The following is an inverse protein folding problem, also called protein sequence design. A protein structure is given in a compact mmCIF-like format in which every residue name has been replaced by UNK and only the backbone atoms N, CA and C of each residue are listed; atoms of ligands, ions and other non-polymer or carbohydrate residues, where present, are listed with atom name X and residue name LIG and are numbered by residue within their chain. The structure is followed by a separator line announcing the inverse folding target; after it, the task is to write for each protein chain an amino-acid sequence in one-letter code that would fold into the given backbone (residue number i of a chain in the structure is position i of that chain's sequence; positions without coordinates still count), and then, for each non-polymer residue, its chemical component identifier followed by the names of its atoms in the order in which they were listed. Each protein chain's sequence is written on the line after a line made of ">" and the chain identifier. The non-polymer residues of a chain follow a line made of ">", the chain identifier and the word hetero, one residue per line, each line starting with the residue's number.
data_IF_722249530145
#
_entry.id   IF_722249530145
#
_cell.length_a   1.000
_cell.length_b   1.000
_cell.length_c   1.000
_cell.angle_alpha   90.00
_cell.angle_beta   90.00
_cell.angle_gamma   90.00
#
_symmetry.space_group_name_H-M   'P 1'
#
loop_
_entity.id
_entity.type
_entity.pdbx_description
1 polymer ?
#
# COMPACT_ATOMS: atom_id res chain seq x y z
N UNK A 1 5.49 -9.84 6.81
CA UNK A 1 3.82 -8.68 7.17
C UNK A 1 3.66 -7.92 6.23
N UNK A 2 4.75 -6.95 5.60
CA UNK A 2 4.61 -6.45 4.66
C UNK A 2 3.87 -6.40 3.78
N UNK A 3 3.92 -7.92 2.63
CA UNK A 3 3.15 -8.00 1.74
C UNK A 3 1.64 -9.12 2.20
N UNK A 4 1.41 -8.86 3.10
CA UNK A 4 0.13 -9.20 3.53
C UNK A 4 -0.87 -8.61 4.29
N UNK A 5 -0.34 -7.33 4.78
CA UNK A 5 -1.16 -5.85 5.11
C UNK A 5 -2.78 -6.19 3.62
N UNK A 6 -3.79 -5.70 4.22
CA UNK A 6 -4.45 -5.65 3.07
C UNK A 6 -4.38 -4.34 2.02
N UNK A 7 -3.85 -3.36 2.30
CA UNK A 7 -3.29 -2.25 1.68
C UNK A 7 -2.69 -2.68 0.46
N UNK A 8 -1.31 -3.48 0.41
CA UNK A 8 -0.71 -4.36 -0.07
C UNK A 8 -1.22 -5.22 -0.86
N UNK A 9 -2.69 -5.62 -0.26
CA UNK A 9 -3.37 -6.85 -1.15
C UNK A 9 -4.15 -6.21 -2.42
N UNK A 10 -4.62 -4.69 -1.69
CA UNK A 10 -5.52 -4.22 -2.20
C UNK A 10 -4.59 -2.82 -3.84
N UNK A 11 -3.50 -2.83 -3.41
CA UNK A 11 -2.10 -2.61 -4.65
C UNK A 11 -1.85 -3.07 -5.63
N UNK A 12 -1.88 -4.35 -5.10
CA UNK A 12 -1.87 -5.93 -5.91
C UNK A 12 -2.98 -5.86 -6.87
N UNK A 13 -4.40 -5.89 -6.37
CA UNK A 13 -5.71 -5.95 -7.00
C UNK A 13 -5.41 -4.91 -8.17
N UNK A 14 -5.50 -3.66 -7.61
CA UNK A 14 -5.81 -2.68 -9.18
C UNK A 14 -4.71 -2.65 -9.54
N UNK A 15 -3.44 -2.93 -9.24
CA UNK A 15 -2.19 -3.11 -10.44
C UNK A 15 -2.65 -4.40 -11.92
N UNK A 16 -2.56 -5.28 -11.05
CA UNK A 16 -2.97 -6.56 -11.98
C UNK A 16 -4.57 -6.37 -12.77
N UNK A 17 -5.55 -5.44 -11.98
CA UNK A 17 -6.86 -5.05 -12.70
C UNK A 17 -6.36 -4.39 -13.70
N UNK A 18 -5.50 -3.01 -13.95
CA UNK A 18 -4.94 -2.10 -14.50
C UNK A 18 -4.16 -2.43 -15.66
N UNK A 19 -3.42 -3.54 -15.17
CA UNK A 19 -2.79 -4.23 -16.16
C UNK A 19 -3.56 -5.17 -17.46
N UNK A 20 -4.17 -6.31 -16.40
CA UNK A 20 -4.75 -6.93 -17.11
C UNK A 20 -6.02 -6.22 -18.49
N UNK A 21 -6.50 -5.20 -17.95
CA UNK A 21 -7.43 -4.35 -18.72
C UNK A 21 -7.03 -3.54 -19.70
N UNK A 22 -5.51 -3.37 -19.70
CA UNK A 22 -4.37 -2.67 -20.69
C UNK A 22 -4.32 -4.02 -21.63
N UNK A 23 -3.98 -4.89 -21.19
CA UNK A 23 -2.91 -6.23 -22.13
C UNK A 23 -4.38 -6.51 -23.03
N UNK A 24 -5.44 -6.88 -22.79
CA UNK A 24 -6.80 -7.11 -22.90
C UNK A 24 -7.17 -6.22 -23.85
N UNK A 25 -7.32 -4.64 -23.86
CA UNK A 25 -7.30 -3.72 -24.60
C UNK A 25 -6.36 -3.37 -26.20
N UNK A 26 -4.72 -4.11 -25.73
CA UNK A 26 -4.18 -4.17 -26.79
C UNK A 26 -4.41 -5.71 -27.20
N UNK A 27 -4.85 -6.62 -26.74
CA UNK A 27 -5.45 -8.07 -27.34
C UNK A 27 -6.47 -8.01 -28.35
N UNK A 28 -7.20 -7.13 -27.55
CA UNK A 28 -8.58 -6.66 -28.82
C UNK A 28 -8.51 -5.57 -29.65
N UNK A 29 -7.41 -4.66 -30.08
CA UNK A 29 -7.43 -3.66 -30.40
C UNK A 29 -7.91 -3.45 -31.76
N UNK A 30 -7.97 -4.73 -32.70
CA UNK A 30 -8.27 -4.97 -33.73
C UNK A 30 -8.93 -6.18 -33.91
N UNK A 31 -10.49 -5.81 -35.42
CA UNK A 31 -11.51 -6.83 -35.68
C UNK A 31 -10.71 -8.16 -36.20
N UNK A 32 -9.55 -8.54 -36.00
CA UNK A 32 -8.90 -9.09 -36.71
C UNK A 32 -7.88 -10.28 -35.34
N UNK A 33 -7.64 -9.44 -34.46
CA UNK A 33 -7.23 -9.72 -32.92
C UNK A 33 -8.38 -10.63 -32.37
N UNK A 34 -9.53 -9.47 -32.39
CA UNK A 34 -11.04 -10.07 -31.48
C UNK A 34 -11.35 -11.21 -32.57
N UNK A 35 -11.11 -11.57 -33.86
CA UNK A 35 -11.83 -12.53 -34.47
C UNK A 35 -11.23 -13.96 -33.35
N UNK A 36 -9.81 -13.38 -33.95
CA UNK A 36 -8.73 -14.83 -33.65
C UNK A 36 -9.07 -15.11 -31.78
N UNK A 37 -9.39 -14.36 -31.03
CA UNK A 37 -10.04 -14.17 -29.74
C UNK A 37 -11.24 -15.11 -28.99
N UNK A 38 -12.10 -14.70 -30.34
CA UNK A 38 -13.36 -15.15 -30.42
C UNK A 38 -13.26 -16.64 -30.95
N UNK A 39 -12.90 -17.05 -32.06
CA UNK A 39 -12.64 -18.08 -32.90
C UNK A 39 -11.87 -19.57 -31.83
N UNK A 40 -11.06 -18.84 -31.13
CA UNK A 40 -10.56 -20.20 -29.94
C UNK A 40 -11.86 -20.28 -28.81
N UNK A 41 -12.85 -19.84 -28.49
CA UNK A 41 -14.02 -20.34 -27.76
C UNK A 41 -14.85 -21.26 -28.12
N UNK A 42 -14.44 -22.41 -27.23
CA UNK A 42 -15.84 -23.90 -28.31
C UNK A 42 -17.06 -23.35 -28.40
N UNK A 43 -17.28 -22.46 -27.67
CA UNK A 43 -19.12 -21.82 -27.78
C UNK A 43 -18.92 -21.31 -29.15
N UNK A 44 -18.10 -20.98 -29.92
CA UNK A 44 -17.74 -20.15 -31.22
C UNK A 44 -17.76 -21.17 -32.81
N UNK A 45 -17.37 -22.24 -32.03
CA UNK A 45 -17.24 -23.32 -33.07
C UNK A 45 -17.93 -23.37 -34.57
N UNK A 46 -19.29 -23.30 -34.15
CA UNK A 46 -20.12 -23.45 -35.10
C UNK A 46 -20.69 -22.41 -35.73
N UNK A 47 -20.26 -21.06 -35.29
CA UNK A 47 -20.43 -19.50 -35.95
C UNK A 47 -19.98 -19.33 -37.43
N UNK A 48 -20.62 -18.61 -38.15
CA UNK A 48 -19.87 -18.10 -39.56
C UNK A 48 -19.11 -17.12 -39.41
N UNK A 49 -18.12 -17.02 -40.13
CA UNK A 49 -16.57 -15.97 -40.18
C UNK A 49 -17.58 -14.62 -40.38
N UNK A 50 -18.51 -14.27 -40.60
CA UNK A 50 -19.30 -13.18 -41.05
C UNK A 50 -20.30 -13.18 -39.52
N UNK A 51 -20.16 -13.38 -38.56
CA UNK A 51 -20.66 -13.50 -37.74
C UNK A 51 -20.25 -13.37 -36.56
N UNK A 52 -18.97 -14.18 -36.54
CA UNK A 52 -17.56 -13.87 -35.68
C UNK A 52 -17.20 -12.45 -36.16
N UNK A 53 -17.26 -11.78 -37.44
CA UNK A 53 -16.58 -10.49 -38.27
C UNK A 53 -17.20 -9.32 -36.95
N UNK A 54 -18.68 -9.47 -37.05
CA UNK A 54 -19.70 -8.39 -36.63
C UNK A 54 -19.63 -8.46 -34.90
N UNK A 55 -19.27 -9.78 -34.59
CA UNK A 55 -19.08 -10.00 -33.19
C UNK A 55 -17.45 -9.23 -32.32
N UNK A 56 -16.78 -9.48 -33.31
CA UNK A 56 -15.53 -8.65 -33.24
C UNK A 56 -15.40 -7.21 -33.31
N UNK A 57 -16.10 -6.67 -34.06
CA UNK A 57 -16.26 -5.17 -34.47
C UNK A 57 -16.86 -4.74 -33.10
N UNK A 58 -17.94 -4.74 -32.57
CA UNK A 58 -18.60 -4.54 -31.52
C UNK A 58 -17.72 -5.15 -30.27
N UNK A 59 -16.62 -6.26 -29.95
CA UNK A 59 -15.98 -6.33 -29.14
C UNK A 59 -15.12 -5.48 -29.05
N UNK A 60 -14.33 -4.85 -30.35
CA UNK A 60 -13.15 -3.86 -30.17
C UNK A 60 -14.00 -2.60 -29.67
N UNK A 61 -14.94 -2.23 -30.14
CA UNK A 61 -15.68 -0.77 -30.01
C UNK A 61 -15.89 -0.72 -28.54
N UNK A 62 -16.30 -1.85 -27.86
CA UNK A 62 -16.38 -2.16 -26.60
C UNK A 62 -15.12 -1.82 -25.46
N UNK A 63 -13.76 -1.98 -25.78
CA UNK A 63 -12.96 -2.23 -25.10
C UNK A 63 -12.50 -0.77 -25.73
N UNK A 64 -12.78 0.45 -26.80
CA UNK A 64 -12.11 1.51 -26.59
C UNK A 64 -13.12 2.59 -26.10
N UNK A 65 -14.29 2.22 -25.40
CA UNK A 65 -15.30 3.05 -25.01
C UNK A 65 -14.64 2.47 -23.19
N UNK A 66 -13.79 1.88 -22.41
CA UNK A 66 -12.97 1.79 -21.64
C UNK A 66 -13.99 1.83 -20.44
N UNK A 67 -15.27 1.57 -20.69
CA UNK A 67 -16.48 1.22 -19.60
C UNK A 67 -16.46 0.17 -18.82
N UNK A 68 -15.76 -0.82 -18.48
CA UNK A 68 -15.11 -1.91 -17.83
C UNK A 68 -14.23 -1.51 -16.63
N UNK A 69 -14.42 -2.89 -15.51
CA UNK A 69 -13.52 -2.40 -14.40
C UNK A 69 -13.27 -4.14 -14.69
N UNK A 70 -11.56 -4.44 -14.08
CA UNK A 70 -11.33 -5.94 -14.15
C UNK A 70 -10.92 -5.98 -12.82
N UNK A 71 -12.32 -6.97 -12.51
CA UNK A 71 -11.89 -7.18 -10.66
C UNK A 71 -10.77 -8.36 -10.56
N UNK A 72 -9.92 -8.20 -9.91
CA UNK A 72 -9.12 -9.70 -9.40
C UNK A 72 -9.52 -9.77 -7.76
N UNK A 73 -9.94 -11.79 -7.93
CA UNK A 73 -10.03 -12.08 -6.99
C UNK A 73 -9.29 -12.21 -6.15
N UNK A 74 -9.63 -11.41 -4.82
CA UNK A 74 -8.57 -11.75 -3.82
C UNK A 74 -7.81 -12.93 -3.56
N UNK A 75 -8.23 -13.90 -3.68
CA UNK A 75 -7.24 -14.92 -2.88
C UNK A 75 -6.45 -15.15 -4.64
N UNK A 76 -6.03 -14.50 -5.68
CA UNK A 76 -5.78 -14.37 -6.63
C UNK A 76 -3.96 -13.61 -6.21
N UNK A 77 -4.67 -12.36 -5.57
CA UNK A 77 -3.76 -11.33 -5.04
C UNK A 77 -2.81 -11.49 -4.05
N UNK A 78 -3.93 -12.09 -3.45
CA UNK A 78 -2.77 -12.88 -1.98
C UNK A 78 -1.51 -13.64 -2.57
N UNK A 79 -1.95 -14.65 -3.61
CA UNK A 79 -1.25 -15.79 -3.98
C UNK A 79 0.04 -14.92 -4.60
N UNK A 80 -0.40 -13.65 -5.57
CA UNK A 80 0.65 -12.95 -6.10
C UNK A 80 1.67 -12.49 -5.55
N UNK A 81 1.34 -11.70 -4.04
CA UNK A 81 1.74 -11.24 -3.39
C UNK A 81 2.93 -12.01 -2.27
N UNK A 82 2.42 -13.09 -1.75
CA UNK A 82 3.16 -14.27 -1.13
C UNK A 82 5.06 -13.97 -2.14
N UNK A 83 5.05 -14.10 -3.25
CA UNK A 83 6.52 -14.39 -3.59
C UNK A 83 7.33 -13.13 -3.73
N UNK A 84 6.20 -11.84 -3.60
CA UNK A 84 6.81 -10.52 -3.07
C UNK A 84 7.91 -10.81 -1.59
N UNK A 85 7.26 -11.43 -0.79
CA UNK A 85 8.25 -11.35 0.32
C UNK A 85 9.61 -11.90 0.39
N UNK A 86 9.56 -12.46 -0.92
CA UNK A 86 10.94 -12.84 -1.16
C UNK A 86 12.20 -11.74 -1.81
N UNK A 87 11.45 -11.13 -2.78
CA UNK A 87 12.10 -10.08 -2.80
C UNK A 87 12.75 -8.54 -2.17
N UNK A 88 11.06 -8.93 -1.49
CA UNK A 88 11.22 -7.49 -0.44
C UNK A 88 12.06 -7.84 0.66
N UNK A 89 12.38 -9.08 1.46
CA UNK A 89 12.96 -9.55 2.52
C UNK A 89 14.43 -8.90 2.66
N UNK A 90 15.46 -9.13 1.43
CA UNK A 90 16.69 -8.71 1.35
C UNK A 90 16.51 -7.19 1.20
N UNK A 91 15.82 -6.80 0.48
CA UNK A 91 15.68 -4.80 0.47
C UNK A 91 15.71 -4.23 2.20
N UNK A 92 14.94 -5.08 2.96
CA UNK A 92 15.07 -4.76 3.89
C UNK A 92 16.00 -5.30 5.27
N UNK A 93 16.34 -6.24 5.12
CA UNK A 93 17.84 -6.69 5.97
C UNK A 93 18.50 -5.56 5.36
N UNK A 94 19.14 -5.62 4.36
CA UNK A 94 20.15 -4.10 3.97
C UNK A 94 20.22 -2.85 4.80
N UNK A 95 18.83 -2.81 5.24
CA UNK A 95 18.66 -1.42 5.62
C UNK A 95 19.15 -1.28 6.95
N UNK A 96 19.06 0.21 7.37
CA UNK A 96 19.74 0.39 8.71
C UNK A 96 18.87 0.51 9.99
N UNK A 97 18.56 -0.63 11.13
CA UNK A 97 17.32 -0.98 11.62
C UNK A 97 18.10 -0.08 13.40
N UNK A 98 16.69 0.46 13.94
CA UNK A 98 17.06 1.85 15.14
C UNK A 98 15.71 1.12 16.08
N UNK A 99 15.90 0.34 17.36
CA UNK A 99 14.85 0.21 17.84
C UNK A 99 14.70 1.79 18.86
N UNK A 100 13.69 2.35 18.04
CA UNK A 100 13.09 3.20 19.22
C UNK A 100 12.04 2.78 20.81
N UNK A 101 13.01 3.79 21.47
CA UNK A 101 12.08 2.91 22.92
C UNK A 101 11.27 4.48 23.45
N UNK A 102 10.35 4.33 23.96
CA UNK A 102 8.99 5.55 24.00
C UNK A 102 9.75 5.25 26.09
N UNK A 103 9.40 6.69 26.06
CA UNK A 103 9.93 7.15 27.04
C UNK A 103 8.77 6.70 28.54
N UNK A 104 9.09 6.88 29.82
CA UNK A 104 7.97 6.61 30.57
C UNK A 104 6.60 7.54 30.65
N UNK A 105 5.75 7.08 30.71
CA UNK A 105 4.54 7.39 30.52
C UNK A 105 4.19 7.78 28.95
N UNK A 106 4.66 7.40 28.08
CA UNK A 106 4.23 7.30 26.81
C UNK A 106 4.01 5.70 26.44
N UNK A 107 3.25 5.59 25.24
CA UNK A 107 2.90 3.91 24.39
C UNK A 107 3.27 3.79 23.31
N UNK A 108 3.69 2.90 22.48
CA UNK A 108 3.16 3.06 21.27
C UNK A 108 1.70 1.95 20.77
N UNK A 109 1.23 2.58 19.60
CA UNK A 109 0.22 1.76 19.24
C UNK A 109 0.29 0.83 18.24
N UNK A 110 -0.59 -0.70 18.42
CA UNK A 110 -0.20 -0.95 16.72
C UNK A 110 -1.68 -1.11 16.12
N UNK A 111 -1.68 -1.85 15.20
CA UNK A 111 -2.92 -1.64 14.39
C UNK A 111 -2.96 -2.96 13.36
N UNK A 112 -3.83 -3.53 12.31
CA UNK A 112 -3.92 -4.55 11.62
C UNK A 112 -3.51 -4.55 10.24
N UNK A 113 -2.81 -3.34 10.11
CA UNK A 113 -1.34 -3.00 9.18
C UNK A 113 -0.37 -2.21 10.09
N UNK A 114 -0.27 -3.56 10.77
CA UNK A 114 1.08 -2.76 11.95
C UNK A 114 2.43 -2.41 11.37
N UNK A 115 3.11 -2.47 9.97
CA UNK A 115 3.61 -1.87 9.70
C UNK A 115 3.81 -1.12 8.50
N UNK A 116 3.91 0.25 8.61
CA UNK A 116 3.75 1.47 7.89
C UNK A 116 4.75 1.53 7.03
N UNK A 117 4.13 2.26 5.77
CA UNK A 117 5.89 2.70 4.97
C UNK A 117 5.54 4.06 4.48
N UNK A 118 6.25 4.89 4.89
CA UNK A 118 6.56 6.18 4.18
C UNK A 118 7.79 6.61 4.26
N UNK A 119 8.10 8.68 3.82
CA UNK A 119 9.33 8.65 2.88
C UNK A 119 9.80 9.70 4.22
N UNK A 120 10.94 9.75 4.29
CA UNK A 120 12.14 10.81 4.86
C UNK A 120 12.17 12.27 4.12
N UNK A 121 11.88 12.04 2.68
CA UNK A 121 11.57 13.14 1.74
C UNK A 121 10.37 12.95 1.46
N UNK A 122 9.90 15.07 1.21
CA UNK A 122 8.80 15.25 0.59
C UNK A 122 8.79 14.26 -1.05
N UNK A 123 7.69 13.79 -1.78
CA UNK A 123 7.90 13.02 -2.55
C UNK A 123 7.29 13.87 -3.61
N UNK A 124 7.23 14.30 -5.01
CA UNK A 124 6.17 14.39 -5.89
C UNK A 124 5.61 13.32 -5.98
N UNK A 125 3.95 13.96 -6.36
CA UNK A 125 2.87 13.04 -6.18
C UNK A 125 2.77 11.66 -7.26
N UNK A 126 3.34 12.14 -8.36
CA UNK A 126 3.94 11.21 -9.74
C UNK A 126 4.86 9.75 -9.32
N UNK A 127 5.40 9.65 -7.77
CA UNK A 127 6.15 8.29 -7.85
C UNK A 127 5.87 7.91 -6.84
N UNK A 128 5.66 6.73 -7.02
CA UNK A 128 4.69 5.83 -5.88
C UNK A 128 5.88 5.38 -4.72
N UNK A 129 5.80 5.30 -3.71
CA UNK A 129 7.15 4.67 -2.55
C UNK A 129 6.55 3.30 -2.20
N UNK A 130 7.52 2.66 -1.87
CA UNK A 130 8.38 0.97 -2.22
C UNK A 130 9.31 0.69 -1.19
N UNK A 131 9.46 -0.07 -0.56
CA UNK A 131 10.12 -0.73 0.32
C UNK A 131 11.94 -0.72 -0.34
N UNK A 132 12.11 -0.66 -1.40
CA UNK A 132 13.54 -1.00 -2.13
C UNK A 132 13.51 0.76 -2.61
N UNK A 133 12.66 1.84 -1.99
CA UNK A 133 13.23 3.22 -1.86
C UNK A 133 14.23 3.77 -1.22
N UNK A 134 15.29 4.66 -1.68
CA UNK A 134 15.94 5.11 -1.03
C UNK A 134 15.58 6.18 0.29
N UNK A 135 14.98 6.65 -0.04
CA UNK A 135 14.40 7.21 1.40
C UNK A 135 13.48 6.71 1.75
N UNK A 136 12.78 5.72 2.14
CA UNK A 136 11.65 4.73 2.53
C UNK A 136 12.27 4.49 3.88
N UNK A 137 11.19 4.75 4.52
CA UNK A 137 11.32 4.93 6.66
C UNK A 137 9.91 3.64 6.72
N UNK A 138 10.14 2.65 7.34
CA UNK A 138 9.69 1.66 7.40
C UNK A 138 9.56 1.57 9.27
N UNK A 139 8.66 1.26 9.98
CA UNK A 139 8.37 1.72 11.43
C UNK A 139 7.36 0.62 11.27
N UNK A 140 7.24 -0.28 12.59
CA UNK A 140 7.02 -1.63 12.91
C UNK A 140 6.69 -1.01 14.34
N UNK A 141 5.88 -0.70 15.46
CA UNK A 141 5.22 -1.13 16.43
C UNK A 141 5.88 -2.65 17.01
N UNK A 142 6.56 -3.08 17.45
CA UNK A 142 6.72 -4.72 18.77
C UNK A 142 5.99 -4.33 20.31
N UNK A 143 6.24 -3.70 20.66
CA UNK A 143 5.54 -3.50 21.92
C UNK A 143 4.61 -1.95 22.31
N UNK A 144 4.83 -1.79 23.96
CA UNK A 144 4.09 -0.95 24.25
C UNK A 144 4.86 0.35 24.52
N UNK A 145 6.36 -0.31 25.02
CA UNK A 145 7.69 0.17 24.50
C UNK A 145 8.72 0.48 23.75
N UNK A 146 8.40 -0.84 22.35
CA UNK A 146 9.41 -0.47 21.78
C UNK A 146 8.77 -0.33 20.12
N UNK A 147 9.40 0.37 19.29
CA UNK A 147 8.91 0.25 17.89
C UNK A 147 10.59 0.38 17.00
N UNK A 148 10.33 -0.71 16.10
CA UNK A 148 11.77 -0.47 14.99
C UNK A 148 11.58 0.34 13.76
N UNK A 149 12.45 1.48 13.22
CA UNK A 149 12.45 1.95 12.57
C UNK A 149 13.56 1.69 11.69
N UNK A 150 13.22 1.16 10.48
CA UNK A 150 14.39 0.91 9.03
C UNK A 150 14.46 2.08 8.19
N UNK A 151 15.36 2.31 7.78
CA UNK A 151 15.85 3.17 7.09
C UNK A 151 17.02 3.49 6.17
N UNK A 152 17.71 4.22 5.48
CA UNK A 152 18.75 4.11 4.85
C UNK A 152 19.56 3.21 4.43
N UNK A 153 20.68 2.96 4.36
CA UNK A 153 21.36 1.92 3.82
C UNK A 153 22.42 1.52 4.62
N UNK A 154 23.10 -0.07 4.67
CA UNK A 154 24.01 -0.50 5.71
C UNK A 154 23.34 -0.90 7.03
N UNK A 155 24.13 -2.20 7.62
CA UNK A 155 23.85 -3.16 8.90
C UNK A 155 24.42 -2.09 9.97
N UNK A 156 23.49 -1.25 10.06
CA UNK A 156 23.87 -0.24 11.22
C UNK A 156 22.35 -0.74 12.49
N UNK A 157 22.71 -1.21 13.41
CA UNK A 157 21.62 -1.32 14.62
C UNK A 157 21.51 -0.35 15.55
N UNK A 158 20.85 0.64 15.76
CA UNK A 158 21.10 1.45 16.68
C UNK A 158 19.61 1.69 17.74
N UNK A 159 20.10 2.07 18.54
CA UNK A 159 18.78 2.06 19.70
C UNK A 159 18.89 3.60 20.33
N UNK A 160 17.50 4.22 19.55
CA UNK A 160 17.18 5.58 20.27
C UNK A 160 15.81 5.35 21.45
N UNK A 161 16.16 6.56 22.27
CA UNK A 161 15.18 6.54 23.12
C UNK A 161 14.53 7.85 22.23
N UNK A 162 13.31 8.24 22.29
CA UNK A 162 12.89 9.27 21.72
C UNK A 162 11.79 9.36 22.59
N UNK A 163 11.44 11.12 22.35
CA UNK A 163 10.38 11.66 23.58
C UNK A 163 8.87 11.84 22.71
N UNK A 164 7.97 11.87 24.13
CA UNK A 164 6.50 11.76 23.96
C UNK A 164 6.18 12.06 22.71
N UNK A 165 6.44 13.18 22.12
CA UNK A 165 5.76 13.70 20.83
C UNK A 165 6.01 12.60 19.89
N UNK A 166 7.25 12.58 19.48
CA UNK A 166 7.70 11.52 18.72
C UNK A 166 6.91 10.11 18.30
N UNK A 167 6.42 9.47 20.10
CA UNK A 167 5.73 8.49 19.77
C UNK A 167 4.18 8.98 19.50
N UNK A 168 3.69 9.89 20.23
CA UNK A 168 2.54 10.65 19.64
C UNK A 168 2.68 10.60 18.07
N UNK A 169 3.46 11.46 17.20
CA UNK A 169 3.32 11.19 15.77
C UNK A 169 3.54 9.78 15.05
N UNK A 170 3.68 8.94 15.63
CA UNK A 170 4.11 7.61 15.30
C UNK A 170 2.78 7.04 15.58
N UNK A 171 2.01 7.20 16.44
CA UNK A 171 0.81 6.48 16.80
C UNK A 171 -0.35 6.90 16.23
N UNK A 172 -0.25 8.14 16.04
CA UNK A 172 -1.40 9.07 14.58
C UNK A 172 -0.73 8.76 13.35
N UNK A 173 0.75 8.34 12.63
CA UNK A 173 0.39 7.91 11.77
C UNK A 173 0.00 6.60 11.09
N UNK A 174 0.48 5.29 12.45
CA UNK A 174 -0.27 4.08 12.39
C UNK A 174 -1.28 4.19 12.57
N UNK A 175 -2.36 4.44 12.83
CA UNK A 175 -3.44 4.87 13.00
C UNK A 175 -4.00 5.24 12.20
N UNK A 176 -3.66 6.43 10.91
CA UNK A 176 -4.36 6.60 9.74
C UNK A 176 -3.80 5.77 8.72
N UNK A 177 -3.45 4.83 8.99
CA UNK A 177 -3.20 3.30 8.04
C UNK A 177 -3.91 2.28 8.87
N UNK A 178 -4.86 2.18 9.92
CA UNK A 178 -5.73 1.77 10.15
C UNK A 178 -6.50 0.77 9.33
N UNK A 179 -6.94 -0.23 9.06
CA UNK A 179 -8.27 -0.25 8.22
C UNK A 179 -9.37 -0.48 9.37
N UNK A 180 -9.31 -1.73 9.99
CA UNK A 180 -9.91 -2.38 10.79
C UNK A 180 -9.91 -2.17 12.75
N UNK A 181 -8.40 -2.06 13.09
CA UNK A 181 -8.23 -2.28 14.31
C UNK A 181 -7.02 -1.05 15.17
N UNK A 182 -7.36 -0.72 15.65
CA UNK A 182 -6.11 0.04 16.58
C UNK A 182 -6.09 -1.10 17.93
N UNK A 183 -4.69 -1.32 17.97
CA UNK A 183 -4.43 -1.93 19.45
C UNK A 183 -3.75 -1.13 20.47
N UNK A 184 -4.02 -0.63 21.35
CA UNK A 184 -3.17 0.02 22.60
C UNK A 184 -3.34 -1.19 23.78
N UNK A 185 -2.10 -0.15 24.59
CA UNK A 185 -2.11 -0.93 26.36
C UNK A 185 -3.15 -0.86 26.81
N UNK A 186 -4.33 0.20 26.84
CA UNK A 186 -5.35 -0.06 27.45
C UNK A 186 -6.31 0.84 26.97
N UNK A 187 -7.40 0.77 27.40
CA UNK A 187 -8.85 1.47 26.33
C UNK A 187 -8.68 3.12 26.36
N UNK A 188 -8.22 3.51 27.26
CA UNK A 188 -8.36 5.23 27.45
C UNK A 188 -7.30 5.44 26.34
N UNK A 189 -6.31 5.15 26.22
CA UNK A 189 -4.97 5.18 25.20
C UNK A 189 -5.68 4.92 23.94
N UNK A 190 -6.57 3.53 23.86
CA UNK A 190 -6.99 3.90 22.32
C UNK A 190 -8.03 4.49 22.25
N UNK A 191 -8.47 5.21 22.93
CA UNK A 191 -9.68 6.55 23.03
C UNK A 191 -9.47 7.29 22.87
N UNK A 192 -7.75 7.86 23.36
CA UNK A 192 -7.34 9.16 23.06
C UNK A 192 -6.50 9.27 21.76
N UNK A 193 -5.91 7.74 21.55
CA UNK A 193 -5.05 8.13 20.02
C UNK A 193 -6.19 7.69 18.89
N UNK A 194 -7.49 7.47 18.97
CA UNK A 194 -8.25 7.29 17.82
C UNK A 194 -9.16 8.49 17.48
N UNK A 195 -9.35 9.47 19.00
CA UNK A 195 -10.08 10.63 19.24
C UNK A 195 -8.98 11.82 17.87
N UNK A 196 -8.12 11.45 18.73
CA UNK A 196 -6.96 12.54 17.77
C UNK A 196 -6.55 12.26 16.50
N UNK A 197 -6.40 11.39 16.14
CA UNK A 197 -6.72 10.86 14.68
C UNK A 197 -7.85 10.41 13.82
N UNK A 198 -9.18 11.13 14.37
CA UNK A 198 -10.13 10.90 13.80
C UNK A 198 -10.68 9.62 12.84
N UNK A 199 -10.49 8.62 13.30
CA UNK A 199 -11.29 7.66 13.21
C UNK A 199 -12.27 7.51 12.87
N UNK A 200 -13.45 7.79 13.89
CA UNK A 200 -14.59 7.87 13.85
C UNK A 200 -15.74 8.67 12.54
N UNK A 201 -14.92 9.74 12.06
CA UNK A 201 -15.29 10.73 11.15
C UNK A 201 -14.75 10.16 9.48
N UNK A 202 -13.82 9.32 9.47
CA UNK A 202 -13.74 8.72 8.27
C UNK A 202 -14.80 7.25 8.45
N UNK A 203 -15.62 8.08 7.79
CA UNK A 203 -16.69 6.43 7.58
C UNK A 203 -16.45 6.03 6.30
N UNK A 204 -15.64 4.87 6.09
CA UNK A 204 -15.07 3.85 4.88
C UNK A 204 -15.74 4.14 4.09
N UNK A 205 -15.60 5.02 2.93
CA UNK A 205 -16.46 4.37 1.47
C UNK A 205 -15.15 3.72 0.91
N UNK A 206 -16.06 2.46 0.70
CA UNK A 206 -14.93 1.25 -0.48
C UNK A 206 -15.06 2.50 -1.69
N UNK A 207 -14.28 3.34 -2.23
CA UNK A 207 -13.77 3.42 -3.72
C UNK A 207 -13.19 4.97 -3.53
N UNK A 208 -12.76 5.81 -2.74
CA UNK A 208 -12.17 6.96 -3.10
C UNK A 208 -11.16 7.46 -1.84
N UNK A 209 -10.05 7.38 -2.48
CA UNK A 209 -9.02 8.63 -1.31
C UNK A 209 -8.53 9.51 -2.24
N UNK A 210 -9.00 10.33 -2.80
CA UNK A 210 -8.75 11.71 -3.17
C UNK A 210 -9.11 12.58 -1.52
N UNK A 211 -8.32 12.58 -0.50
CA UNK A 211 -8.91 12.93 0.83
C UNK A 211 -7.38 13.64 1.06
N UNK A 212 -7.53 15.03 1.29
CA UNK A 212 -6.75 15.79 2.11
C UNK A 212 -5.00 15.52 2.62
N UNK A 213 -4.26 15.48 1.46
CA UNK A 213 -2.70 15.87 1.82
C UNK A 213 -1.85 16.72 2.87
N UNK A 214 -2.89 17.68 3.57
CA UNK A 214 -2.53 18.63 3.96
C UNK A 214 -1.77 17.98 5.99
N UNK A 215 -2.28 16.89 6.16
CA UNK A 215 -2.02 16.61 7.46
C UNK A 215 -0.44 15.63 7.60
N UNK A 216 -0.28 14.94 6.21
CA UNK A 216 1.04 13.98 5.83
C UNK A 216 2.03 15.36 6.18
N UNK A 217 1.86 16.59 5.89
CA UNK A 217 2.99 17.39 5.90
C UNK A 217 3.44 17.71 7.03
N UNK A 218 3.15 17.82 8.36
CA UNK A 218 3.62 18.66 9.43
C UNK A 218 4.04 16.85 10.25
N UNK A 219 3.81 15.49 10.01
CA UNK A 219 4.11 14.24 10.78
C UNK A 219 5.14 13.47 9.95
N UNK A 220 5.43 13.70 8.94
CA UNK A 220 6.34 13.39 8.16
C UNK A 220 8.00 14.44 8.28
N UNK A 221 7.37 15.67 8.19
CA UNK A 221 8.53 17.01 8.70
C UNK A 221 8.95 16.72 10.43
N UNK A 222 8.45 15.89 10.84
CA UNK A 222 8.95 15.77 12.48
C UNK A 222 9.88 14.17 12.87
N UNK A 223 9.08 13.28 11.74
CA UNK A 223 9.85 12.17 11.95
C UNK A 223 10.98 12.36 11.03
N UNK A 224 10.84 13.04 9.71
CA UNK A 224 12.25 13.88 9.19
C UNK A 224 13.42 14.01 10.30
N UNK A 225 13.00 15.53 11.23
CA UNK A 225 13.82 15.74 12.15
C UNK A 225 14.19 14.57 12.69
N UNK A 226 13.60 13.73 13.68
CA UNK A 226 14.09 12.72 14.01
C UNK A 226 15.27 11.58 13.40
N UNK A 227 15.13 11.50 12.31
CA UNK A 227 15.90 10.49 11.10
C UNK A 227 16.41 11.06 10.69
N UNK A 228 16.80 12.43 10.47
CA UNK A 228 17.78 13.23 9.33
C UNK A 228 19.25 12.95 10.66
N UNK A 229 20.24 12.50 9.75
CA UNK A 229 21.66 12.49 10.74
C UNK A 229 21.96 13.71 10.13
N UNK A 230 22.81 14.22 11.42
CA UNK A 230 23.58 15.64 11.65
C UNK A 230 24.54 15.43 10.46
N UNK A 231 24.23 15.32 9.39
CA UNK A 231 24.69 15.64 7.87
C UNK A 231 25.49 17.24 8.30
N UNK A 232 26.31 17.38 8.83
CA UNK A 232 27.35 18.64 8.51
C UNK A 232 28.72 17.91 7.75
#
# INVERSE_FOLDING_TARGET
>A
MAVRTPDFIQSIQRANGQLLKRVSQIMLSTPEQAMKALRAKPANFEKSDAELFDEALRLVDFMKEDQFEVITAHSEAVLTALPLADTVAPTFFLRGWTILEAPLGSSFVTTDAAMMLTSLARRPHRFGLGHGSPDALTLLPLSSGYAIATFGMGPTINRWRIDSQNVREINLSLTDHAQRFLFARDDRHAAAVSRAARMKENSWNQGSTSGDVALLCKVCFRLKLLFQPLYV
#
